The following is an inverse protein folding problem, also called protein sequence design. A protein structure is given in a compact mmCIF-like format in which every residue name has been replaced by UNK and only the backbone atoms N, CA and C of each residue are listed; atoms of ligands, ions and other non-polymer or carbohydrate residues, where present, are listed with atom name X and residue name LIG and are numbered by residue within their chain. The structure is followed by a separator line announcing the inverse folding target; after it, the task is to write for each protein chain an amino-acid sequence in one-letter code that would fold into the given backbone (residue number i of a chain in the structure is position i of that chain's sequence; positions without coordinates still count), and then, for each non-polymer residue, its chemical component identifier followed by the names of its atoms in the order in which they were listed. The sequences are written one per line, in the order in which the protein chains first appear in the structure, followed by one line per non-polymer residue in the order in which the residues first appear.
data_IF_239204884081
#
_entry.id   IF_239204884081
#
_cell.length_a   1.000
_cell.length_b   1.000
_cell.length_c   1.000
_cell.angle_alpha   90.00
_cell.angle_beta   90.00
_cell.angle_gamma   90.00
#
_symmetry.space_group_name_H-M   'P 1'
#
loop_
_entity.id
_entity.type
_entity.pdbx_description
1 polymer ?
#
# COMPACT_ATOMS: atom_id res chain seq x y z
N UNK A 1 -40.60 18.17 3.80
CA UNK A 1 -39.60 16.59 4.17
C UNK A 1 -38.52 17.65 5.55
N UNK A 2 -39.07 16.71 6.80
CA UNK A 2 -37.78 17.14 7.59
C UNK A 2 -36.38 16.76 7.33
N UNK A 3 -35.76 18.01 7.25
CA UNK A 3 -34.23 17.88 6.43
C UNK A 3 -33.13 16.93 7.71
N UNK A 4 -33.02 15.84 7.58
CA UNK A 4 -31.87 15.31 8.22
C UNK A 4 -30.50 15.43 7.85
N UNK A 5 -29.45 16.12 8.63
CA UNK A 5 -28.42 16.60 8.56
C UNK A 5 -27.83 15.43 7.39
N UNK A 6 -26.95 15.83 6.70
CA UNK A 6 -26.61 15.14 5.29
C UNK A 6 -25.11 14.00 6.34
N UNK A 7 -24.47 14.79 7.39
CA UNK A 7 -23.96 13.81 8.22
C UNK A 7 -24.46 12.87 9.19
N UNK A 8 -26.11 13.03 9.27
CA UNK A 8 -26.30 11.79 10.09
C UNK A 8 -27.31 10.84 9.04
N UNK A 9 -27.33 10.88 7.38
CA UNK A 9 -27.64 10.31 6.55
C UNK A 9 -26.14 8.87 6.17
N UNK A 10 -24.67 10.16 6.55
CA UNK A 10 -23.76 9.44 5.78
C UNK A 10 -22.93 8.55 7.10
N UNK A 11 -23.73 8.57 8.62
CA UNK A 11 -22.97 7.80 9.56
C UNK A 11 -24.18 6.18 9.26
N UNK A 12 -24.74 6.26 8.95
CA UNK A 12 -25.99 5.20 8.31
C UNK A 12 -25.00 3.98 7.18
N UNK A 13 -23.68 4.82 6.62
CA UNK A 13 -23.25 3.56 5.84
C UNK A 13 -21.77 3.33 6.40
N UNK A 14 -21.33 2.24 6.29
CA UNK A 14 -19.90 1.86 6.80
C UNK A 14 -18.62 2.34 6.09
N UNK A 15 -18.83 2.95 4.75
CA UNK A 15 -18.60 3.22 3.95
C UNK A 15 -17.52 4.52 4.24
N UNK A 16 -18.18 5.55 5.05
CA UNK A 16 -17.61 6.66 5.12
C UNK A 16 -17.00 6.63 6.69
N UNK A 17 -16.04 7.19 6.60
CA UNK A 17 -14.88 7.06 7.98
C UNK A 17 -15.64 7.92 8.92
N UNK A 18 -15.29 7.58 10.27
CA UNK A 18 -15.46 8.24 11.34
C UNK A 18 -15.32 9.88 10.97
N UNK A 19 -14.19 9.84 10.66
CA UNK A 19 -13.41 11.53 10.68
C UNK A 19 -14.27 12.33 9.42
N UNK A 20 -14.62 11.58 8.22
CA UNK A 20 -15.46 12.09 6.98
C UNK A 20 -16.56 12.93 8.14
N UNK A 21 -17.56 12.23 8.48
CA UNK A 21 -18.88 12.77 9.02
C UNK A 21 -18.44 13.33 9.95
N UNK A 22 -17.33 13.46 10.78
CA UNK A 22 -17.04 14.74 11.72
C UNK A 22 -16.82 15.88 11.39
N UNK A 23 -15.89 16.04 10.05
CA UNK A 23 -15.65 16.94 9.63
C UNK A 23 -16.76 17.53 8.64
N UNK A 24 -17.81 17.04 8.21
CA UNK A 24 -19.07 16.95 7.41
C UNK A 24 -20.03 17.87 8.53
N UNK A 25 -20.06 17.29 9.57
CA UNK A 25 -20.90 17.60 10.94
C UNK A 25 -20.36 19.41 11.25
N UNK A 26 -19.27 19.16 11.07
CA UNK A 26 -18.29 20.67 11.20
C UNK A 26 -19.05 21.81 10.92
N UNK A 27 -18.60 21.30 9.45
CA UNK A 27 -19.27 22.48 7.95
C UNK A 27 -21.00 22.74 8.11
N UNK A 28 -21.69 21.79 8.29
CA UNK A 28 -22.86 22.11 8.53
C UNK A 28 -23.34 22.83 9.81
N UNK A 29 -22.44 22.61 10.92
CA UNK A 29 -22.83 24.05 12.10
C UNK A 29 -22.08 25.12 11.93
N UNK A 30 -21.22 25.18 10.80
CA UNK A 30 -20.62 26.40 10.40
C UNK A 30 -21.37 27.24 8.95
N UNK A 31 -21.91 26.18 8.35
CA UNK A 31 -22.37 27.03 6.94
C UNK A 31 -21.24 26.75 6.22
N UNK A 32 -19.91 25.58 6.64
CA UNK A 32 -18.69 25.76 5.66
C UNK A 32 -18.93 24.20 4.84
N UNK A 33 -20.06 23.77 4.40
CA UNK A 33 -20.08 22.30 3.69
C UNK A 33 -19.00 22.23 2.95
N UNK A 34 -19.04 23.15 1.84
CA UNK A 34 -18.06 22.71 0.17
C UNK A 34 -16.60 23.19 1.24
N UNK A 35 -15.83 24.01 1.95
CA UNK A 35 -14.39 24.00 2.52
C UNK A 35 -14.04 22.20 3.47
N UNK A 36 -15.49 22.04 3.93
CA UNK A 36 -14.90 20.64 4.54
C UNK A 36 -15.08 19.35 3.38
N UNK A 37 -15.62 19.33 2.48
CA UNK A 37 -15.61 18.24 1.38
C UNK A 37 -14.14 18.09 0.52
N UNK A 38 -13.96 19.78 0.46
CA UNK A 38 -12.86 19.89 -0.51
C UNK A 38 -11.71 19.28 0.55
N UNK A 39 -11.62 19.36 1.70
CA UNK A 39 -10.90 19.31 2.63
C UNK A 39 -10.60 17.47 3.00
N UNK A 40 -11.86 17.05 2.72
CA UNK A 40 -12.41 15.59 2.54
C UNK A 40 -11.74 14.79 1.46
N UNK A 41 -11.94 15.16 0.49
CA UNK A 41 -11.45 14.82 -1.00
C UNK A 41 -9.52 15.08 -0.64
N UNK A 42 -9.20 15.81 -0.16
CA UNK A 42 -7.50 16.11 0.02
C UNK A 42 -7.28 14.78 0.95
N UNK A 43 -7.48 14.37 2.02
CA UNK A 43 -7.48 13.79 2.75
C UNK A 43 -7.48 12.00 2.00
N UNK A 44 -8.31 11.80 1.60
CA UNK A 44 -8.61 10.99 0.38
C UNK A 44 -7.24 10.63 -0.66
N UNK A 45 -7.26 11.59 -1.48
CA UNK A 45 -6.18 11.62 -2.31
C UNK A 45 -4.21 11.38 -1.47
N UNK A 46 -4.45 12.05 -0.22
CA UNK A 46 -3.50 11.39 0.54
C UNK A 46 -3.09 9.91 1.18
N UNK A 47 -4.34 9.57 1.41
CA UNK A 47 -4.27 8.20 1.40
C UNK A 47 -4.17 7.31 0.69
N UNK A 48 -4.50 7.53 -0.95
CA UNK A 48 -4.36 7.02 -1.61
C UNK A 48 -2.88 6.56 -2.31
N UNK A 49 -2.28 8.13 -2.17
CA UNK A 49 -0.85 8.59 -2.02
C UNK A 49 -0.32 7.65 -1.15
N UNK A 50 0.03 7.44 -0.07
CA UNK A 50 0.59 6.74 0.56
C UNK A 50 0.32 5.38 0.86
N UNK A 51 -0.77 4.41 0.29
CA UNK A 51 -1.38 3.68 0.17
C UNK A 51 -0.33 2.97 -1.06
N UNK A 52 -0.33 3.65 -1.85
CA UNK A 52 0.83 3.58 -2.90
C UNK A 52 1.75 3.57 -2.81
N UNK A 53 2.68 4.37 -2.40
CA UNK A 53 3.94 4.61 -1.47
C UNK A 53 4.01 3.45 -0.67
N UNK A 54 3.12 2.65 -0.39
CA UNK A 54 3.98 1.36 0.81
C UNK A 54 3.62 0.40 0.01
N UNK A 55 2.87 0.39 -0.96
CA UNK A 55 2.68 -1.25 -2.10
C UNK A 55 3.93 -1.27 -2.44
N UNK A 56 4.44 0.30 -3.49
CA UNK A 56 5.67 0.45 -4.03
C UNK A 56 7.10 -0.08 -3.14
N UNK A 57 6.78 0.57 -2.03
CA UNK A 57 8.23 0.51 -0.92
C UNK A 57 8.61 -1.02 -1.03
N UNK A 58 7.26 -1.65 -0.61
CA UNK A 58 7.30 -3.62 -0.62
C UNK A 58 7.70 -4.05 -1.55
N UNK A 59 7.33 -3.35 -2.63
CA UNK A 59 7.69 -4.25 -4.04
C UNK A 59 9.15 -4.65 -4.51
N UNK A 60 10.26 -3.21 -3.56
CA UNK A 60 11.66 -2.68 -4.39
C UNK A 60 12.41 -4.28 -3.58
N UNK A 61 12.00 -4.38 -2.47
CA UNK A 61 12.77 -5.10 -1.65
C UNK A 61 12.45 -6.77 -2.23
N UNK A 62 11.51 -6.84 -2.30
CA UNK A 62 10.38 -8.47 -3.34
C UNK A 62 11.42 -8.34 -4.38
N UNK A 63 11.73 -7.56 -5.30
CA UNK A 63 12.14 -7.91 -6.27
C UNK A 63 14.02 -7.92 -6.59
N UNK A 64 14.73 -7.44 -4.86
CA UNK A 64 16.02 -7.61 -4.62
C UNK A 64 15.95 -9.66 -4.42
N UNK A 65 15.12 -9.68 -3.23
CA UNK A 65 15.47 -11.22 -3.08
C UNK A 65 15.37 -11.81 -3.94
N UNK A 66 14.20 -11.42 -5.14
CA UNK A 66 14.15 -12.56 -5.98
C UNK A 66 15.20 -12.50 -6.92
N UNK A 67 15.77 -11.31 -7.13
CA UNK A 67 17.19 -11.56 -8.33
C UNK A 67 18.36 -11.97 -7.51
N UNK A 68 18.17 -11.82 -5.91
CA UNK A 68 19.40 -12.67 -5.42
C UNK A 68 19.59 -13.99 -4.88
N UNK A 69 17.75 -14.53 -5.33
CA UNK A 69 17.52 -15.80 -5.53
C UNK A 69 17.57 -16.47 -6.76
N UNK A 70 17.61 -15.49 -8.07
CA UNK A 70 18.02 -16.49 -9.57
C UNK A 70 19.59 -16.12 -9.77
N UNK A 71 20.03 -14.77 -9.20
CA UNK A 71 21.87 -15.07 -9.29
C UNK A 71 22.22 -16.12 -8.76
N UNK A 72 21.89 -16.18 -6.94
CA UNK A 72 22.70 -17.19 -6.40
C UNK A 72 22.27 -18.20 -6.97
N UNK A 73 21.47 -19.02 -7.51
CA UNK A 73 21.01 -20.09 -8.36
C UNK A 73 22.01 -20.44 -9.49
N UNK A 74 22.00 -19.14 -10.24
CA UNK A 74 22.94 -19.79 -11.35
C UNK A 74 24.32 -19.72 -10.97
N UNK A 75 25.00 -19.26 -9.87
CA UNK A 75 26.22 -18.95 -9.38
C UNK A 75 26.16 -20.58 -9.41
N UNK A 76 25.27 -21.13 -8.14
CA UNK A 76 25.61 -22.88 -7.48
C UNK A 76 25.58 -23.51 -8.29
N UNK A 77 24.38 -23.70 -9.90
CA UNK A 77 24.83 -24.31 -10.98
C UNK A 77 26.14 -24.49 -11.39
N UNK A 78 26.78 -23.41 -11.69
CA UNK A 78 28.06 -22.68 -12.03
C UNK A 78 29.05 -23.34 -11.37
N UNK A 79 29.44 -23.46 -9.80
CA UNK A 79 30.12 -24.04 -9.57
C UNK A 79 30.14 -25.24 -8.94
N UNK A 80 29.10 -26.01 -8.71
CA UNK A 80 28.94 -27.60 -8.52
C UNK A 80 29.52 -28.34 -9.33
N UNK A 81 29.53 -28.27 -10.79
CA UNK A 81 30.23 -29.51 -11.53
C UNK A 81 31.66 -28.88 -11.70
N UNK A 82 32.11 -27.84 -11.07
CA UNK A 82 33.56 -28.12 -10.83
C UNK A 82 33.60 -28.65 -9.62
N UNK A 83 33.46 -28.41 -8.55
CA UNK A 83 33.31 -29.06 -7.39
C UNK A 83 33.87 -30.96 -7.91
N UNK A 84 32.49 -31.26 -8.33
CA UNK A 84 32.14 -32.59 -9.26
C UNK A 84 33.61 -32.94 -9.76
N UNK A 85 33.81 -32.34 -10.43
CA UNK A 85 34.94 -32.55 -11.77
C UNK A 85 36.36 -32.77 -10.27
N UNK A 86 36.27 -32.01 -9.85
CA UNK A 86 37.60 -31.76 -8.66
C UNK A 86 37.51 -33.24 -7.84
N UNK A 87 36.92 -33.66 -7.35
CA UNK A 87 36.80 -35.26 -6.71
C UNK A 87 36.83 -36.59 -7.68
N UNK A 88 36.28 -36.36 -8.87
CA UNK A 88 36.59 -37.24 -10.11
C UNK A 88 38.20 -37.16 -10.48
N UNK A 89 38.65 -36.24 -10.47
CA UNK A 89 40.37 -36.15 -11.08
C UNK A 89 40.88 -36.59 -9.76
N UNK A 90 40.92 -36.18 -8.35
CA UNK A 90 41.40 -36.29 -7.26
C UNK A 90 41.31 -38.00 -6.98
N UNK A 91 41.02 -38.99 -7.70
CA UNK A 91 40.71 -40.34 -7.21
C UNK A 91 41.36 -40.93 -8.24
N UNK A 92 41.95 -40.64 -9.50
CA UNK A 92 42.87 -41.21 -10.34
C UNK A 92 44.38 -41.17 -9.90
#
# INVERSE_FOLDING_TARGET
EKGEPLSSAMLTQTVFPIMLVRMLQAGEKTGKIDEMMDSIADFYEDEVETMLAGLTSLLEPLLMVFLGVVIGGIVLCMFLPIFKMGEVVGQG
#
